data_IF_912416351881
#
_entry.id   IF_912416351881
#
_cell.length_a   1.000
_cell.length_b   1.000
_cell.length_c   1.000
_cell.angle_alpha   90.00
_cell.angle_beta   90.00
_cell.angle_gamma   90.00
#
_symmetry.space_group_name_H-M   'P 1'
#
loop_
_entity.id
_entity.type
_entity.pdbx_description
1 polymer ?
#
# COMPACT_ATOMS: atom_id res chain seq x y z
N UNK A 1 17.80 -5.04 26.95
CA UNK A 1 16.86 -6.50 26.57
C UNK A 1 16.04 -6.64 27.02
N UNK A 2 14.65 -5.86 26.86
CA UNK A 2 13.41 -5.78 27.17
C UNK A 2 12.34 -6.55 25.91
N UNK A 3 11.53 -7.57 25.68
CA UNK A 3 11.42 -8.16 25.26
C UNK A 3 9.89 -7.16 24.02
N UNK A 4 10.34 -7.36 22.74
CA UNK A 4 9.28 -6.23 22.07
C UNK A 4 8.06 -7.84 21.67
N UNK A 5 7.14 -8.09 23.10
CA UNK A 5 6.15 -8.34 23.04
C UNK A 5 4.63 -7.38 22.67
N UNK A 6 5.05 -6.39 22.10
CA UNK A 6 3.98 -5.47 21.19
C UNK A 6 3.33 -6.83 20.17
N UNK A 7 2.32 -7.49 20.75
CA UNK A 7 0.92 -7.57 19.86
C UNK A 7 0.57 -6.39 18.86
N UNK A 8 1.15 -6.22 17.48
CA UNK A 8 0.27 -5.31 16.74
C UNK A 8 -0.98 -5.12 16.70
N UNK A 9 -1.64 -5.00 17.75
CA UNK A 9 -3.49 -4.90 17.39
C UNK A 9 -3.78 -4.78 16.40
N UNK A 10 -4.49 -5.67 15.61
CA UNK A 10 -5.08 -5.37 14.60
C UNK A 10 -6.04 -4.35 14.58
N UNK A 11 -5.91 -3.41 14.72
CA UNK A 11 -7.15 -1.65 14.72
C UNK A 11 -7.56 -2.53 13.84
N UNK A 12 -9.47 -2.62 14.45
CA UNK A 12 -10.37 -3.20 13.44
C UNK A 12 -10.91 -2.15 12.36
N UNK A 13 -10.07 -2.33 10.96
CA UNK A 13 -9.70 -1.43 9.79
C UNK A 13 -11.08 -1.98 9.08
N UNK A 14 -11.73 -2.83 9.45
CA UNK A 14 -12.64 -3.71 8.52
C UNK A 14 -14.12 -2.62 8.18
N UNK A 15 -14.04 -1.53 8.76
CA UNK A 15 -16.30 -1.14 8.18
C UNK A 15 -16.30 0.10 7.84
N UNK A 16 -15.03 1.11 8.12
CA UNK A 16 -15.32 2.48 7.44
C UNK A 16 -14.49 3.09 6.37
N UNK A 17 -13.41 2.29 6.01
CA UNK A 17 -12.36 2.38 4.80
C UNK A 17 -13.15 2.20 3.50
N UNK A 18 -14.08 1.12 3.40
CA UNK A 18 -14.55 0.82 2.23
C UNK A 18 -16.37 0.90 1.55
N UNK A 19 -16.09 2.16 1.26
CA UNK A 19 -16.77 2.80 0.65
C UNK A 19 -16.71 2.89 -1.35
N UNK A 20 -15.93 1.74 -1.46
CA UNK A 20 -15.63 1.64 -3.13
C UNK A 20 -16.28 1.43 -3.63
N UNK A 21 -16.91 2.08 -5.11
CA UNK A 21 -18.13 1.48 -5.70
C UNK A 21 -18.37 0.32 -6.18
N UNK A 22 -19.08 0.43 -5.77
CA UNK A 22 -20.02 -0.95 -6.31
C UNK A 22 -19.94 -0.74 -8.18
N UNK A 23 -19.56 -1.92 -8.46
CA UNK A 23 -19.66 -1.89 -9.83
C UNK A 23 -19.03 -3.08 -10.42
N UNK A 24 -19.45 -4.18 -11.17
CA UNK A 24 -19.17 -5.39 -11.61
C UNK A 24 -18.21 -5.04 -13.20
N UNK A 25 -17.09 -4.75 -12.94
CA UNK A 25 -16.21 -4.39 -13.75
C UNK A 25 -15.00 -5.55 -13.62
N UNK A 26 -14.29 -6.05 -15.28
CA UNK A 26 -13.78 -7.33 -14.76
C UNK A 26 -12.12 -6.82 -14.38
N UNK A 27 -11.93 -7.01 -13.04
CA UNK A 27 -10.50 -6.36 -12.60
C UNK A 27 -10.80 -5.84 -10.96
N UNK A 28 -9.26 -5.64 -10.44
CA UNK A 28 -9.75 -5.91 -9.36
C UNK A 28 -9.46 -4.19 -8.96
N UNK A 29 -10.04 -3.78 -7.78
CA UNK A 29 -9.83 -2.90 -7.47
C UNK A 29 -9.16 -2.24 -6.35
N UNK A 30 -8.65 -1.46 -6.46
CA UNK A 30 -7.76 -0.72 -5.21
C UNK A 30 -7.76 0.60 -4.88
N UNK A 31 -7.70 0.85 -3.80
CA UNK A 31 -8.07 2.25 -2.94
C UNK A 31 -6.90 2.68 -2.34
N UNK A 32 -5.55 3.74 -2.40
CA UNK A 32 -4.51 4.05 -2.43
C UNK A 32 -4.88 5.14 -1.52
N UNK A 33 -4.26 5.38 -0.07
CA UNK A 33 -4.13 6.45 0.27
C UNK A 33 -3.12 6.89 0.62
N UNK A 34 -3.02 8.05 0.57
CA UNK A 34 -1.83 9.16 0.26
C UNK A 34 -1.34 10.11 1.78
N UNK A 35 -0.17 10.50 1.89
CA UNK A 35 -0.31 11.81 2.64
C UNK A 35 0.74 12.77 1.85
N UNK A 36 0.21 14.18 2.28
CA UNK A 36 0.87 15.13 1.82
C UNK A 36 2.19 15.70 2.41
N UNK A 37 3.68 16.27 1.61
CA UNK A 37 4.43 17.16 2.18
C UNK A 37 4.13 18.33 2.26
N UNK A 38 4.52 19.36 2.97
CA UNK A 38 4.98 20.33 2.27
C UNK A 38 3.74 21.84 2.69
N UNK A 39 4.40 23.27 2.58
CA UNK A 39 3.32 24.00 2.37
C UNK A 39 2.88 24.29 0.46
N UNK A 40 1.58 25.01 -0.01
CA UNK A 40 0.95 25.12 -1.09
C UNK A 40 2.12 25.27 -2.20
N UNK A 41 3.15 25.46 -2.52
CA UNK A 41 3.98 25.34 -3.34
C UNK A 41 4.98 24.77 -3.94
N UNK A 42 5.51 23.58 -3.16
CA UNK A 42 6.24 22.86 -3.96
C UNK A 42 5.64 21.96 -4.57
N UNK A 43 6.49 21.44 -5.88
CA UNK A 43 5.89 20.17 -6.99
C UNK A 43 5.76 18.76 -6.18
N UNK A 44 5.48 18.65 -5.21
CA UNK A 44 6.02 17.11 -4.66
C UNK A 44 4.59 16.55 -4.59
N UNK A 45 4.42 16.60 -5.61
CA UNK A 45 2.88 15.70 -6.32
C UNK A 45 3.19 14.29 -7.13
N UNK A 46 3.76 13.67 -5.89
CA UNK A 46 4.42 12.03 -6.36
C UNK A 46 3.76 11.69 -7.33
N UNK A 47 4.10 10.04 -7.67
CA UNK A 47 3.32 9.64 -9.07
C UNK A 47 3.65 8.05 -8.50
N UNK A 48 2.03 7.49 -8.82
CA UNK A 48 2.55 5.83 -9.05
C UNK A 48 2.41 5.77 -10.31
N UNK A 49 4.04 4.97 -11.10
CA UNK A 49 4.13 5.33 -12.29
C UNK A 49 3.52 3.97 -12.79
N UNK A 50 3.07 2.84 -11.77
CA UNK A 50 2.39 1.67 -12.29
C UNK A 50 2.33 0.89 -11.27
N UNK A 51 0.71 0.20 -11.25
CA UNK A 51 0.28 -0.94 -10.18
C UNK A 51 0.47 -1.88 -10.97
N UNK A 52 1.21 -3.05 -10.52
CA UNK A 52 1.01 -4.54 -11.40
C UNK A 52 -0.14 -5.28 -10.71
N UNK A 53 -0.72 -6.39 -11.15
CA UNK A 53 -1.45 -7.31 -10.56
C UNK A 53 -1.14 -8.88 -10.51
N UNK A 54 -1.11 -9.47 -9.76
CA UNK A 54 -0.64 -11.27 -10.28
C UNK A 54 -2.08 -12.15 -9.03
N UNK A 55 -2.18 -13.16 -9.84
CA UNK A 55 -2.46 -14.31 -9.15
C UNK A 55 -1.45 -14.85 -8.02
N UNK A 56 -2.22 -16.07 -7.82
CA UNK A 56 -1.16 -17.03 -5.99
C UNK A 56 0.00 -17.80 -6.87
N UNK A 57 -0.14 -17.93 -8.12
CA UNK A 57 1.58 -18.22 -8.65
C UNK A 57 2.12 -17.37 -9.55
N UNK A 58 2.28 -15.96 -8.90
CA UNK A 58 2.76 -14.74 -9.57
C UNK A 58 2.96 -14.50 -10.92
N UNK A 59 1.86 -14.98 -11.25
CA UNK A 59 1.94 -14.28 -12.72
C UNK A 59 1.02 -13.70 -12.72
N UNK A 60 1.35 -12.22 -13.78
CA UNK A 60 1.03 -11.54 -14.20
C UNK A 60 -0.53 -11.52 -14.59
N UNK A 61 -1.21 -10.74 -14.48
CA UNK A 61 -2.72 -10.50 -14.15
C UNK A 61 -2.92 -9.38 -15.15
N UNK A 62 -1.99 -8.23 -15.48
CA UNK A 62 -2.33 -7.28 -15.87
C UNK A 62 -1.81 -5.98 -15.07
N UNK A 63 -2.57 -4.56 -15.18
CA UNK A 63 -1.54 -3.54 -14.97
C UNK A 63 -2.39 -2.25 -14.59
N UNK A 64 -2.24 -1.00 -13.90
CA UNK A 64 -2.92 -0.23 -13.87
C UNK A 64 -2.79 0.88 -15.30
N UNK A 65 -3.56 1.74 -15.28
CA UNK A 65 -3.09 2.59 -16.03
C UNK A 65 -1.41 3.09 -15.41
N UNK A 66 -0.47 3.85 -16.90
CA UNK A 66 0.92 4.17 -16.52
C UNK A 66 0.52 6.06 -15.49
N UNK A 67 1.72 6.46 -14.54
CA UNK A 67 1.48 7.79 -14.16
C UNK A 67 0.03 8.59 -13.52
N UNK A 68 0.15 7.52 -12.75
CA UNK A 68 -0.93 7.63 -12.28
C UNK A 68 -1.00 8.70 -10.91
N UNK A 69 -1.51 10.19 -11.36
CA UNK A 69 -1.52 11.50 -10.44
C UNK A 69 -2.33 11.22 -8.98
N UNK A 70 -1.48 10.94 -8.36
CA UNK A 70 -2.02 11.32 -6.97
C UNK A 70 -2.09 12.60 -6.46
N UNK A 71 -3.54 13.58 -6.48
CA UNK A 71 -4.08 14.76 -5.86
C UNK A 71 -3.77 14.86 -4.40
N UNK A 72 -2.19 15.03 -4.33
CA UNK A 72 -1.92 15.68 -3.27
C UNK A 72 -2.23 16.91 -2.99
N UNK A 73 -3.02 17.36 -2.99
CA UNK A 73 -3.51 18.75 -3.36
C UNK A 73 -4.50 18.76 -1.69
N UNK A 74 -5.03 17.75 -0.78
CA UNK A 74 -5.69 17.94 0.02
C UNK A 74 -5.25 16.33 0.97
N UNK A 75 -4.57 16.73 2.48
CA UNK A 75 -4.53 15.48 3.05
C UNK A 75 -5.49 14.73 3.07
N UNK A 76 -4.83 13.38 2.96
CA UNK A 76 -5.59 11.84 2.85
C UNK A 76 -6.58 11.77 1.52
N UNK A 77 -6.46 12.21 0.44
CA UNK A 77 -6.74 11.67 -1.04
C UNK A 77 -6.18 10.20 -1.11
N UNK A 78 -7.64 9.45 -1.04
CA UNK A 78 -7.46 8.28 -1.78
C UNK A 78 -7.65 8.05 -2.85
N UNK A 79 -6.98 7.44 -4.00
CA UNK A 79 -6.95 7.11 -5.31
C UNK A 79 -7.60 5.43 -5.36
N UNK A 80 -8.63 5.94 -6.33
CA UNK A 80 -9.02 4.27 -7.10
C UNK A 80 -8.01 4.31 -8.14
N UNK A 81 -7.58 3.18 -8.15
CA UNK A 81 -6.79 2.05 -9.23
C UNK A 81 -7.19 1.26 -9.48
N UNK A 82 -7.45 0.59 -11.07
CA UNK A 82 -8.52 -0.27 -11.37
C UNK A 82 -6.75 -1.32 -12.25
N UNK A 83 -7.08 -2.52 -11.74
CA UNK A 83 -5.78 -3.28 -12.63
C UNK A 83 -6.93 -3.57 -13.86
N UNK A 84 -6.33 -3.18 -15.01
CA UNK A 84 -6.94 -3.82 -16.09
C UNK A 84 -6.47 -5.63 -16.46
N UNK A 85 -6.95 -6.12 -16.53
CA UNK A 85 -6.79 -7.79 -16.49
C UNK A 85 -6.27 -7.91 -18.08
N UNK A 86 -5.62 -9.13 -18.73
CA UNK A 86 -5.36 -9.33 -19.85
C UNK A 86 -6.29 -9.97 -20.33
N UNK A 87 -6.71 -9.81 -21.81
CA UNK A 87 -7.96 -10.68 -22.25
C UNK A 87 -8.07 -12.00 -21.93
N UNK A 88 -9.37 -12.77 -21.31
CA UNK A 88 -9.43 -14.00 -20.40
C UNK A 88 -9.24 -14.32 -19.25
N UNK A 89 -8.40 -13.67 -18.83
CA UNK A 89 -8.45 -13.35 -17.45
C UNK A 89 -9.41 -12.80 -16.47
N UNK A 90 -10.09 -13.94 -15.29
CA UNK A 90 -10.78 -13.62 -14.55
C UNK A 90 -10.30 -13.54 -12.64
N UNK A 91 -9.12 -13.84 -12.47
CA UNK A 91 -8.42 -14.26 -11.51
C UNK A 91 -8.87 -12.69 -11.07
N UNK A 92 -9.01 -12.75 -9.39
CA UNK A 92 -8.63 -11.79 -8.53
C UNK A 92 -6.97 -11.55 -8.49
N UNK A 93 -6.80 -10.07 -8.21
CA UNK A 93 -5.05 -10.04 -8.25
C UNK A 93 -4.78 -10.75 -6.46
N UNK A 94 -4.08 -11.40 -6.34
CA UNK A 94 -3.65 -12.14 -5.12
C UNK A 94 -2.09 -11.70 -4.30
N UNK A 95 -1.70 -10.95 -5.06
CA UNK A 95 -0.88 -10.25 -5.20
C UNK A 95 -0.46 -8.43 -6.31
N UNK A 96 0.23 -7.41 -5.50
CA UNK A 96 -0.07 -6.21 -6.12
C UNK A 96 1.76 -5.74 -6.14
N UNK A 97 1.87 -4.80 -7.14
CA UNK A 97 3.05 -4.48 -6.96
C UNK A 97 2.97 -3.06 -7.38
N UNK A 98 3.67 -2.17 -6.35
CA UNK A 98 3.42 -0.38 -6.87
C UNK A 98 4.65 -0.15 -6.90
N UNK A 99 4.94 0.38 -7.49
CA UNK A 99 5.64 1.19 -8.58
C UNK A 99 5.72 3.09 -8.10
N UNK A 100 6.82 3.54 -7.55
CA UNK A 100 6.61 5.34 -7.54
C UNK A 100 6.78 5.37 -9.22
N UNK A 101 7.19 7.27 -9.11
CA UNK A 101 7.81 7.61 -10.13
C UNK A 101 8.90 8.17 -9.19
N UNK A 102 9.62 9.27 -10.17
CA UNK A 102 10.82 9.77 -9.93
C UNK A 102 10.57 10.46 -8.46
N UNK A 103 9.36 11.13 -8.50
CA UNK A 103 8.70 11.90 -7.22
C UNK A 103 8.04 11.04 -6.22
N UNK A 104 8.67 11.25 -4.88
CA UNK A 104 8.44 10.50 -4.21
C UNK A 104 6.84 10.39 -3.35
N UNK A 105 6.22 9.87 -2.95
CA UNK A 105 5.12 9.20 -2.43
C UNK A 105 5.14 8.42 -0.72
N UNK A 106 4.32 9.20 0.01
CA UNK A 106 3.55 8.37 1.08
C UNK A 106 2.66 7.87 1.23
N UNK A 107 2.68 6.28 1.42
CA UNK A 107 1.55 5.63 1.22
C UNK A 107 1.10 5.40 2.69
N UNK A 108 -0.13 5.24 2.95
CA UNK A 108 -0.46 5.22 4.17
C UNK A 108 -1.45 3.94 4.16
N UNK A 109 -2.24 3.01 3.44
CA UNK A 109 -3.42 2.37 3.23
C UNK A 109 -2.97 1.89 1.77
N UNK A 110 -3.16 0.45 1.39
CA UNK A 110 -3.99 -0.06 0.08
C UNK A 110 -4.80 -1.28 0.77
N UNK A 111 -5.81 -0.35 0.26
CA UNK A 111 -7.54 -1.19 0.25
C UNK A 111 -7.37 -2.45 -0.94
N UNK A 112 -7.96 -3.10 -1.20
CA UNK A 112 -8.11 -4.22 -2.08
C UNK A 112 -9.92 -4.68 -2.06
N UNK A 113 -10.43 -3.82 -2.86
CA UNK A 113 -12.09 -4.38 -3.01
C UNK A 113 -12.28 -5.58 -3.69
N UNK A 114 -13.01 -7.05 -3.25
CA UNK A 114 -13.74 -7.91 -3.75
C UNK A 114 -14.81 -7.73 -3.78
N UNK A 115 -16.02 -7.77 -4.85
CA UNK A 115 -17.03 -7.33 -4.63
C UNK A 115 -17.69 -8.61 -4.34
N UNK A 116 -17.05 -10.12 -4.00
CA UNK A 116 -17.55 -11.35 -4.04
C UNK A 116 -17.40 -11.51 -2.42
N UNK A 117 -15.97 -11.30 -1.59
CA UNK A 117 -16.08 -11.69 -0.49
C UNK A 117 -16.06 -10.78 0.93
N UNK A 118 -17.30 -9.79 0.56
CA UNK A 118 -17.82 -9.45 1.79
C UNK A 118 -16.73 -7.97 1.97
N UNK A 119 -15.80 -8.48 2.69
CA UNK A 119 -14.87 -7.68 3.88
C UNK A 119 -13.24 -7.00 2.36
N UNK A 120 -13.21 -5.41 2.86
CA UNK A 120 -12.38 -5.37 1.61
C UNK A 120 -10.78 -5.91 2.32
N UNK A 121 -9.72 -6.26 1.57
CA UNK A 121 -8.23 -6.50 2.24
C UNK A 121 -7.65 -5.19 2.80
N UNK A 122 -7.22 -4.61 3.48
CA UNK A 122 -6.36 -4.12 4.42
C UNK A 122 -5.04 -3.80 4.59
N UNK A 123 -3.54 -3.46 3.38
CA UNK A 123 -2.74 -2.93 3.97
C UNK A 123 -2.64 -2.21 4.90
N UNK A 124 -1.93 -1.64 5.81
CA UNK A 124 -2.02 -0.58 6.45
C UNK A 124 -0.07 -0.13 6.77
N UNK A 125 0.38 1.13 7.01
CA UNK A 125 1.51 1.55 7.19
C UNK A 125 2.36 0.87 7.65
N UNK A 126 1.62 0.77 9.45
CA UNK A 126 2.05 0.55 10.85
C UNK A 126 2.91 -1.42 10.72
N UNK A 127 2.31 -1.97 9.37
CA UNK A 127 3.47 -2.93 8.89
C UNK A 127 4.42 -2.41 8.53
N UNK A 128 4.47 -1.60 7.35
CA UNK A 128 5.90 -1.18 6.94
C UNK A 128 7.05 -0.42 7.95
N UNK A 129 5.95 0.10 8.80
CA UNK A 129 7.05 0.93 9.65
C UNK A 129 7.45 -0.15 11.02
N UNK A 130 6.65 -0.98 11.26
CA UNK A 130 6.91 -2.48 11.77
C UNK A 130 8.04 -3.08 11.32
N UNK A 131 7.98 -3.67 10.25
CA UNK A 131 9.14 -3.90 9.67
C UNK A 131 10.32 -3.54 9.09
N UNK A 132 10.41 -2.82 9.87
CA UNK A 132 11.86 -1.22 9.51
C UNK A 132 11.81 -0.56 8.40
N UNK A 133 10.86 -0.17 7.68
CA UNK A 133 10.93 0.75 6.83
C UNK A 133 11.18 1.99 6.93
N UNK A 134 11.69 2.97 5.67
CA UNK A 134 11.31 4.49 5.90
C UNK A 134 10.06 4.71 6.04
N UNK A 135 9.33 5.94 7.20
CA UNK A 135 7.86 5.86 7.24
C UNK A 135 8.22 7.24 8.07
N UNK A 136 7.10 8.08 7.64
CA UNK A 136 6.38 9.57 8.34
C UNK A 136 5.59 9.43 8.72
N UNK A 137 4.90 10.10 10.18
CA UNK A 137 3.46 10.69 10.72
C UNK A 137 2.32 10.69 9.68
N UNK A 138 1.08 10.20 9.68
CA UNK A 138 0.09 10.35 8.91
C UNK A 138 -0.42 11.38 9.74
N UNK A 139 -0.86 12.22 8.96
CA UNK A 139 -2.04 13.56 9.67
C UNK A 139 -3.15 13.00 9.89
N UNK A 140 -3.71 12.29 9.22
CA UNK A 140 -5.03 11.76 8.46
C UNK A 140 -5.53 11.10 9.81
N UNK A 141 -7.18 11.14 10.53
CA UNK A 141 -7.56 9.67 11.47
C UNK A 141 -8.18 8.93 10.45
N UNK A 142 -7.66 7.96 10.29
CA UNK A 142 -8.29 6.61 9.99
C UNK A 142 -8.94 5.42 10.59
N UNK A 143 -9.40 5.74 11.50
CA UNK A 143 -10.28 5.00 12.74
C UNK A 143 -10.14 5.16 14.39
N UNK A 144 -10.16 4.63 15.22
CA UNK A 144 -10.12 4.91 16.18
C UNK A 144 -9.47 3.87 16.89
N UNK A 145 -8.52 3.56 17.95
CA UNK A 145 -7.77 2.66 18.68
C UNK A 145 -8.89 1.51 19.34
N UNK A 146 -8.83 0.41 19.97
CA UNK A 146 -9.20 -0.12 20.91
C UNK A 146 -9.59 0.36 22.12
N UNK A 147 -8.56 1.40 22.35
CA UNK A 147 -9.45 2.23 23.73
C UNK A 147 -10.04 3.73 23.32
N UNK A 148 -10.15 3.67 21.79
CA UNK A 148 -11.31 5.02 21.28
C UNK A 148 -10.62 6.01 21.12
N UNK A 149 -9.37 5.87 21.31
CA UNK A 149 -8.28 7.22 20.85
C UNK A 149 -8.16 7.24 19.11
N UNK A 150 -8.33 8.58 18.60
CA UNK A 150 -7.68 8.60 17.37
C UNK A 150 -6.85 8.49 16.90
N UNK A 151 -7.21 7.11 15.67
CA UNK A 151 -5.95 6.03 15.22
C UNK A 151 -5.68 7.44 13.98
N UNK A 152 -4.10 7.76 13.90
CA UNK A 152 -3.16 8.02 12.24
C UNK A 152 -2.38 7.41 11.90
N UNK A 153 -2.42 6.46 11.05
CA UNK A 153 -1.93 5.41 10.27
C UNK A 153 -0.38 6.63 10.00
N UNK A 154 0.57 5.52 9.63
CA UNK A 154 2.28 5.86 8.95
C UNK A 154 2.09 6.19 7.89
N UNK A 155 2.70 6.55 6.96
CA UNK A 155 3.27 6.56 5.84
C UNK A 155 4.50 5.70 5.29
N UNK A 156 4.22 5.06 4.36
CA UNK A 156 5.47 4.21 3.71
C UNK A 156 6.01 5.55 2.88
N UNK A 157 7.33 5.99 2.56
CA UNK A 157 8.32 6.33 1.13
C UNK A 157 8.38 5.48 0.38
N UNK A 158 7.87 5.49 -0.78
CA UNK A 158 8.52 5.12 -1.94
C UNK A 158 8.92 6.07 -2.80
N UNK A 159 9.59 6.13 -3.22
CA UNK A 159 10.32 6.89 -4.69
C UNK A 159 11.51 5.96 -4.82
N UNK A 160 10.99 6.14 -6.42
CA UNK A 160 12.41 5.69 -7.69
C UNK A 160 13.51 6.35 -7.87
N UNK A 161 14.00 7.57 -7.56
CA UNK A 161 15.20 8.25 -7.66
C UNK A 161 16.04 7.68 -6.74
N UNK A 162 15.47 7.28 -5.08
CA UNK A 162 16.36 7.05 -4.06
C UNK A 162 16.25 8.04 -3.44
N UNK A 163 15.31 9.04 -3.33
CA UNK A 163 15.22 10.42 -2.20
C UNK A 163 16.30 11.48 -2.86
N UNK A 164 16.35 11.65 -3.95
CA UNK A 164 17.59 12.42 -4.66
C UNK A 164 17.35 13.85 -4.57
N UNK A 165 15.36 13.96 -4.91
CA UNK A 165 15.10 15.11 -4.40
C UNK A 165 14.65 15.61 -2.51
N UNK A 166 14.74 14.33 -1.70
CA UNK A 166 14.63 14.82 -0.26
C UNK A 166 15.62 15.53 0.28
N UNK A 167 15.97 16.12 -0.50
CA UNK A 167 17.38 17.56 -0.09
C UNK A 167 16.60 18.07 1.34
N UNK A 168 15.98 17.94 2.44
CA UNK A 168 15.70 18.39 3.26
C UNK A 168 15.89 17.53 4.87
N UNK A 169 15.67 16.53 4.65
CA UNK A 169 15.86 15.70 5.70
C UNK A 169 16.42 13.84 5.23
N UNK A 170 17.58 13.78 5.67
CA UNK A 170 17.86 12.29 4.78
C UNK A 170 17.20 11.12 5.95
N UNK A 171 16.11 10.49 5.18
CA UNK A 171 15.28 9.01 5.34
C UNK A 171 16.52 8.44 4.55
N UNK A 172 17.59 7.39 4.81
CA UNK A 172 18.14 6.61 4.58
C UNK A 172 17.48 5.42 3.35
N UNK A 173 16.26 5.39 3.41
CA UNK A 173 15.93 4.24 2.67
C UNK A 173 14.44 4.91 1.81
N UNK A 174 14.52 5.15 0.41
CA UNK A 174 12.79 4.77 0.08
C UNK A 174 12.88 4.03 -1.44
N UNK A 175 12.16 3.19 -0.80
CA UNK A 175 12.27 1.94 -1.49
C UNK A 175 11.41 2.27 -2.95
N UNK A 176 11.89 1.83 -4.23
CA UNK A 176 11.10 2.27 -5.27
C UNK A 176 10.07 1.40 -5.92
N UNK A 177 9.66 0.22 -4.94
CA UNK A 177 8.75 -0.41 -5.01
C UNK A 177 8.57 -1.57 -4.14
N UNK A 178 6.75 -1.53 -4.04
CA UNK A 178 6.22 -2.54 -3.17
C UNK A 178 5.61 -3.41 -3.09
N UNK A 179 5.37 -4.89 -3.16
CA UNK A 179 5.18 -5.83 -3.50
C UNK A 179 4.25 -6.44 -2.07
N UNK A 180 2.90 -6.77 -2.58
CA UNK A 180 1.73 -7.27 -1.39
C UNK A 180 0.88 -7.39 -1.49
N UNK A 181 1.11 -8.87 -0.45
CA UNK A 181 0.36 -10.44 -0.94
C UNK A 181 -1.37 -9.76 -0.16
N UNK A 182 -2.51 -9.94 -0.95
CA UNK A 182 -2.95 -8.38 -0.50
C UNK A 182 -4.42 -10.02 0.38
N UNK A 183 -3.80 -11.26 -0.02
CA UNK A 183 -4.37 -12.40 1.20
C UNK A 183 -3.93 -12.48 2.40
N UNK A 184 -2.88 -11.97 2.80
CA UNK A 184 -2.17 -11.66 4.00
C UNK A 184 -3.46 -10.71 4.97
N UNK A 185 -4.12 -9.97 4.67
CA UNK A 185 -4.49 -8.66 4.98
C UNK A 185 -6.34 -8.85 4.96
N UNK A 186 -6.84 -9.90 4.87
CA UNK A 186 -8.09 -10.11 5.27
C UNK A 186 -8.58 -10.62 6.09
N UNK A 187 -9.94 -10.98 6.50
CA UNK A 187 -10.10 -11.59 7.67
C UNK A 187 -9.39 -12.26 8.66
N UNK A 188 -8.93 -13.44 7.99
CA UNK A 188 -7.82 -14.44 8.86
C UNK A 188 -6.89 -13.66 8.88
N UNK A 189 -6.37 -12.41 8.82
CA UNK A 189 -5.36 -12.12 8.97
C UNK A 189 -5.61 -11.40 10.74
N UNK A 190 -6.06 -11.58 11.45
CA UNK A 190 -6.52 -11.22 12.87
C UNK A 190 -5.67 -12.62 13.87
N UNK A 191 -4.54 -11.52 14.78
CA UNK A 191 -3.51 -12.40 15.50
C UNK A 191 -2.67 -13.26 15.13
N UNK A 192 -2.22 -12.94 13.38
CA UNK A 192 -1.03 -13.47 12.96
C UNK A 192 0.32 -12.23 13.73
N UNK A 193 1.57 -12.72 13.66
CA UNK A 193 2.67 -12.16 14.34
C UNK A 193 3.13 -11.46 12.99
N UNK A 194 4.36 -10.40 13.91
CA UNK A 194 4.77 -9.37 12.94
C UNK A 194 5.44 -10.17 11.64
N UNK A 195 6.31 -11.59 11.79
CA UNK A 195 6.98 -11.88 10.79
C UNK A 195 6.50 -12.30 9.41
N UNK A 196 5.39 -12.78 10.34
CA UNK A 196 4.09 -12.87 9.10
C UNK A 196 3.23 -11.97 8.01
N UNK A 197 3.87 -10.92 8.51
CA UNK A 197 3.17 -9.27 8.30
C UNK A 197 4.22 -9.17 7.29
N UNK A 198 5.55 -8.80 7.51
CA UNK A 198 6.65 -8.38 7.28
C UNK A 198 7.04 -9.75 6.24
N UNK A 199 6.72 -10.54 6.22
CA UNK A 199 7.06 -11.72 5.12
C UNK A 199 6.08 -11.66 4.06
N UNK A 200 4.80 -10.82 4.19
CA UNK A 200 3.67 -10.51 3.54
C UNK A 200 3.84 -9.41 2.38
N UNK A 201 4.98 -8.59 2.84
CA UNK A 201 4.90 -7.18 1.63
C UNK A 201 6.61 -7.60 1.46
N UNK A 202 6.62 -7.62 0.50
CA UNK A 202 8.88 -7.02 -0.10
C UNK A 202 8.53 -5.52 -0.78
N UNK A 203 9.40 -5.03 -0.03
CA UNK A 203 10.29 -3.74 -0.37
C UNK A 203 11.31 -3.78 -0.91
N UNK A 204 11.67 -3.16 -2.00
CA UNK A 204 12.78 -2.83 -2.41
C UNK A 204 13.52 -1.48 -3.00
N UNK A 205 14.79 -1.62 -3.49
CA UNK A 205 15.22 -0.50 -3.89
C UNK A 205 16.08 -0.84 -5.48
N UNK A 206 15.66 -2.25 -5.64
CA UNK A 206 15.78 -2.57 -6.98
C UNK A 206 15.27 -2.32 -7.92
N UNK A 207 15.86 -2.12 -9.84
CA UNK A 207 15.28 -1.51 -10.68
C UNK A 207 14.22 -2.73 -11.49
N UNK A 208 14.05 -4.02 -10.66
CA UNK A 208 13.67 -4.83 -11.58
C UNK A 208 12.09 -4.28 -11.26
N UNK A 209 11.29 -4.25 -12.75
CA UNK A 209 9.85 -4.21 -12.97
C UNK A 209 9.32 -5.18 -13.72
N UNK A 210 8.33 -6.03 -13.09
CA UNK A 210 7.58 -5.83 -11.89
C UNK A 210 8.81 -7.02 -10.99
N UNK A 211 8.90 -6.16 -9.35
CA UNK A 211 9.18 -7.35 -8.13
C UNK A 211 9.12 -8.85 -8.74
N UNK A 212 10.21 -9.80 -9.06
CA UNK A 212 10.11 -11.09 -9.23
C UNK A 212 9.37 -11.36 -7.38
N UNK A 213 8.35 -12.35 -7.90
CA UNK A 213 7.65 -12.46 -6.35
C UNK A 213 8.14 -13.66 -5.27
N UNK A 214 8.23 -13.55 -4.27
CA UNK A 214 8.80 -14.66 -3.47
C UNK A 214 8.24 -16.15 -4.64
N UNK A 215 9.32 -16.82 -3.91
CA UNK A 215 9.10 -18.08 -4.85
C UNK A 215 8.49 -18.88 -3.67
N UNK A 216 7.11 -19.35 -3.93
CA UNK A 216 6.06 -20.12 -2.64
C UNK A 216 6.81 -21.23 -2.77
N UNK A 217 6.89 -21.41 -1.82
CA UNK A 217 7.08 -23.12 -1.18
C UNK A 217 6.37 -24.06 -1.23
#
# INVERSE_FOLDING_TARGET
>A
MGPIGDALGIISFLTELGEGSKGSISGTRLTIGVNREGDKDDDFYGRIRVVWGFDVYNNILGSSDMEIKLDQSREGASHDVLIHQVMGQEAQAAFIDIIASDDGICITHVTANFPEKGEPWTWTEDIGAACGQAWHYGSLQRGTTESGEPYFPKCTWIDTDGGVDIDKDPVPITNRQMKINLLAYGGDAAGKGLDYYCGATIFTHDNADPIAGPQTN
#
